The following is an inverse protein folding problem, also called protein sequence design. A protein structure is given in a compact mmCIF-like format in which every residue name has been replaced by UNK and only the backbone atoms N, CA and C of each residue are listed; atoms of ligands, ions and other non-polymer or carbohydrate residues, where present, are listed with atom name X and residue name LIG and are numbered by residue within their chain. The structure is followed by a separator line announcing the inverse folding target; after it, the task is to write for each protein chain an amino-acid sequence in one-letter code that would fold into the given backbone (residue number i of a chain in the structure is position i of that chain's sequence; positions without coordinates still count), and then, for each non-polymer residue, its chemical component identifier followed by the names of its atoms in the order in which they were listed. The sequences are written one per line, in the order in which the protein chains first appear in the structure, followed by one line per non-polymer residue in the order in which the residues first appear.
data_IF_829716451196
#
_entry.id   IF_829716451196
#
_cell.length_a   1.000
_cell.length_b   1.000
_cell.length_c   1.000
_cell.angle_alpha   90.00
_cell.angle_beta   90.00
_cell.angle_gamma   90.00
#
_symmetry.space_group_name_H-M   'P 1'
#
loop_
_entity.id
_entity.type
_entity.pdbx_description
1 polymer ?
#
# COMPACT_ATOMS: atom_id res chain seq x y z
N UNK A 1 4.81 -30.77 -5.41
CA UNK A 1 5.45 -29.80 -6.66
C UNK A 1 4.34 -28.74 -6.01
N UNK A 2 3.45 -28.91 -5.65
CA UNK A 2 2.53 -27.66 -4.91
C UNK A 2 3.23 -26.73 -3.65
N UNK A 3 3.90 -27.54 -2.78
CA UNK A 3 4.74 -26.97 -1.61
C UNK A 3 5.41 -26.34 -2.35
N UNK A 4 6.59 -26.70 -2.96
CA UNK A 4 7.65 -25.93 -3.77
C UNK A 4 7.39 -24.39 -3.86
N UNK A 5 6.03 -24.22 -5.25
CA UNK A 5 5.24 -23.55 -5.65
C UNK A 5 5.28 -22.39 -4.57
N UNK A 6 4.22 -22.52 -3.11
CA UNK A 6 4.24 -22.11 -2.12
C UNK A 6 5.41 -21.53 -1.52
N UNK A 7 6.61 -21.76 -1.07
CA UNK A 7 7.73 -21.62 -0.49
C UNK A 7 8.24 -20.64 -1.28
N UNK A 8 7.85 -20.67 -2.72
CA UNK A 8 8.79 -19.68 -3.82
C UNK A 8 8.09 -18.41 -3.86
N UNK A 9 6.70 -18.36 -4.00
CA UNK A 9 6.09 -17.12 -3.84
C UNK A 9 6.12 -16.69 -2.59
N UNK A 10 5.86 -17.42 -1.49
CA UNK A 10 5.90 -16.65 0.01
C UNK A 10 7.43 -15.85 0.28
N UNK A 11 8.76 -16.31 -0.62
CA UNK A 11 9.83 -15.84 -0.52
C UNK A 11 10.13 -14.69 -1.15
N UNK A 12 9.38 -14.09 -2.51
CA UNK A 12 9.49 -13.35 -2.85
C UNK A 12 8.18 -12.34 -2.68
N UNK A 13 7.14 -12.63 -2.37
CA UNK A 13 6.56 -12.03 -1.47
C UNK A 13 7.33 -10.98 0.01
N UNK A 14 7.87 -11.83 0.73
CA UNK A 14 8.67 -10.85 1.70
C UNK A 14 10.21 -10.43 1.01
N UNK A 15 10.51 -10.53 -0.10
CA UNK A 15 11.76 -9.04 -0.58
C UNK A 15 11.11 -8.40 -1.21
N UNK A 16 10.03 -8.71 -2.02
CA UNK A 16 9.05 -7.19 -2.48
C UNK A 16 8.37 -6.42 -1.12
N UNK A 17 7.96 -6.88 0.01
CA UNK A 17 7.99 -6.29 1.60
C UNK A 17 9.35 -5.78 2.28
N UNK A 18 10.15 -6.31 2.07
CA UNK A 18 11.66 -5.61 2.20
C UNK A 18 11.79 -4.59 1.61
N UNK A 19 11.84 -4.73 -0.14
CA UNK A 19 12.17 -3.73 -0.91
C UNK A 19 11.22 -2.39 -0.73
N UNK A 20 9.67 -2.98 -0.32
CA UNK A 20 8.98 -1.65 -0.59
C UNK A 20 8.91 -1.12 0.85
N UNK A 21 9.50 -1.47 1.80
CA UNK A 21 9.68 -1.25 3.45
C UNK A 21 11.11 0.01 3.27
N UNK A 22 12.47 -0.25 2.33
CA UNK A 22 12.97 0.48 2.05
C UNK A 22 13.27 1.46 1.60
N UNK A 23 12.62 1.52 0.09
CA UNK A 23 12.56 2.10 -0.92
C UNK A 23 11.58 2.51 -1.28
N UNK A 24 10.06 2.69 -0.82
CA UNK A 24 8.97 3.62 -1.63
C UNK A 24 8.79 4.09 0.50
N UNK A 25 9.10 5.32 -0.15
CA UNK A 25 8.92 6.67 0.87
C UNK A 25 8.59 7.61 -0.16
N UNK A 26 8.63 8.84 0.57
CA UNK A 26 8.21 10.23 0.31
C UNK A 26 9.86 10.67 -0.04
N UNK A 27 10.74 10.70 0.29
CA UNK A 27 11.91 11.61 -0.04
C UNK A 27 12.26 10.40 -1.31
N UNK A 28 11.78 9.88 -2.08
CA UNK A 28 11.76 9.14 -3.18
C UNK A 28 10.69 8.58 -4.19
N UNK A 29 9.67 9.60 -4.33
CA UNK A 29 8.40 9.36 -5.06
C UNK A 29 8.25 8.49 -6.06
N UNK A 30 9.43 8.45 -7.04
CA UNK A 30 9.82 7.95 -7.99
C UNK A 30 9.52 6.52 -8.07
N UNK A 31 9.74 5.79 -7.04
CA UNK A 31 9.88 4.17 -6.22
C UNK A 31 8.20 4.16 -6.14
N UNK A 32 7.04 5.02 -5.24
CA UNK A 32 6.18 4.94 -5.30
C UNK A 32 5.01 4.79 -6.11
N UNK A 33 5.85 5.95 -7.43
CA UNK A 33 4.74 5.94 -8.37
C UNK A 33 5.21 4.61 -9.51
N UNK A 34 6.66 3.74 -9.58
CA UNK A 34 7.01 2.46 -10.24
C UNK A 34 6.16 1.70 -9.99
N UNK A 35 5.93 1.74 -8.47
CA UNK A 35 5.18 0.50 -7.58
C UNK A 35 3.19 0.80 -8.27
N UNK A 36 3.01 1.84 -8.23
CA UNK A 36 1.84 2.00 -9.00
C UNK A 36 1.68 2.10 -9.99
N UNK A 37 2.69 2.05 -10.78
CA UNK A 37 2.35 1.54 -12.53
C UNK A 37 2.54 0.46 -12.97
N UNK A 38 3.30 -0.30 -12.26
CA UNK A 38 3.57 -1.72 -12.12
C UNK A 38 2.26 -2.63 -11.54
N UNK A 39 1.53 -2.11 -11.13
CA UNK A 39 -0.06 -2.72 -10.61
C UNK A 39 0.04 -3.99 -10.26
N UNK A 40 1.07 -4.53 -9.45
CA UNK A 40 1.24 -5.99 -9.47
C UNK A 40 0.61 -5.90 -7.85
N UNK A 41 0.62 -5.26 -6.85
CA UNK A 41 -0.02 -5.04 -5.34
C UNK A 41 -1.63 -4.40 -5.54
N UNK A 42 -1.91 -4.46 -6.61
CA UNK A 42 -3.64 -3.77 -7.25
C UNK A 42 -4.74 -4.46 -6.17
N UNK A 43 -5.58 -4.21 -5.62
CA UNK A 43 -6.58 -5.39 -5.17
C UNK A 43 -7.94 -5.57 -6.17
N UNK A 44 -7.67 -6.30 -6.88
CA UNK A 44 -8.71 -6.74 -8.06
C UNK A 44 -10.22 -6.37 -7.74
N UNK A 45 -10.50 -7.38 -6.26
CA UNK A 45 -11.57 -7.08 -5.52
C UNK A 45 -12.05 -6.02 -4.94
N UNK A 46 -12.89 -5.17 -5.80
CA UNK A 46 -13.23 -3.90 -4.53
C UNK A 46 -14.54 -4.33 -3.45
N UNK A 47 -14.93 -5.25 -3.40
CA UNK A 47 -15.52 -5.73 -2.41
C UNK A 47 -14.81 -5.69 -1.32
N UNK A 48 -13.30 -6.12 -1.37
CA UNK A 48 -12.63 -6.30 -0.18
C UNK A 48 -11.99 -4.85 0.05
N UNK A 49 -11.57 -4.12 -1.12
CA UNK A 49 -11.01 -2.80 -0.78
C UNK A 49 -12.16 -1.98 -0.02
N UNK A 50 -13.55 -1.72 -0.72
CA UNK A 50 -14.44 -1.29 -0.01
C UNK A 50 -14.88 -1.28 1.56
N UNK A 51 -14.46 -2.96 2.00
CA UNK A 51 -15.02 -2.85 3.31
C UNK A 51 -13.35 -2.63 3.95
N UNK A 52 -12.63 -2.67 3.58
CA UNK A 52 -11.52 -2.19 4.82
C UNK A 52 -11.63 -0.73 4.44
N UNK A 53 -11.91 -0.27 3.45
CA UNK A 53 -12.35 1.59 3.36
C UNK A 53 -13.68 1.51 5.09
N UNK A 54 -14.45 0.72 4.90
CA UNK A 54 -15.40 1.18 5.87
C UNK A 54 -14.81 0.38 7.14
N UNK A 55 -13.83 -0.68 6.92
CA UNK A 55 -13.03 -0.88 8.65
C UNK A 55 -11.98 0.05 8.79
N UNK A 56 -11.56 1.22 8.65
CA UNK A 56 -11.04 1.95 8.82
C UNK A 56 -11.90 3.08 9.45
N UNK A 57 -13.29 3.41 8.42
CA UNK A 57 -13.86 4.28 9.10
C UNK A 57 -14.59 3.87 10.31
N UNK A 58 -14.97 2.92 10.65
CA UNK A 58 -15.40 2.24 12.12
C UNK A 58 -14.38 2.43 12.84
N UNK A 59 -12.76 2.60 12.99
CA UNK A 59 -11.80 2.78 13.52
C UNK A 59 -11.39 4.21 14.17
N UNK A 60 -12.63 5.27 13.26
CA UNK A 60 -12.01 6.73 13.35
C UNK A 60 -10.95 7.22 12.40
N UNK A 61 -9.98 6.25 11.56
CA UNK A 61 -9.14 6.38 11.02
C UNK A 61 -9.50 7.12 9.48
N UNK A 62 -8.87 8.01 8.97
CA UNK A 62 -8.94 8.58 7.75
C UNK A 62 -7.68 8.08 6.85
N UNK A 63 -8.20 7.45 5.81
CA UNK A 63 -8.52 6.66 4.80
C UNK A 63 -6.69 6.99 4.22
N UNK A 64 -6.77 8.29 3.65
CA UNK A 64 -5.67 8.94 3.05
C UNK A 64 -4.66 9.74 4.01
N UNK A 65 -5.00 9.81 5.40
CA UNK A 65 -3.92 9.77 6.52
C UNK A 65 -3.02 8.16 6.51
N UNK A 66 -3.78 7.42 6.66
CA UNK A 66 -3.61 5.53 6.78
C UNK A 66 -2.67 5.50 5.82
N UNK A 67 -2.73 5.87 4.48
CA UNK A 67 -2.42 5.46 2.95
C UNK A 67 -1.50 6.44 3.05
N UNK A 68 -1.13 7.53 3.45
CA UNK A 68 0.01 8.40 3.74
C UNK A 68 1.42 7.62 4.60
N UNK A 69 1.00 7.42 5.64
CA UNK A 69 1.43 6.88 7.26
C UNK A 69 2.46 5.80 6.68
N UNK A 70 1.68 4.93 5.40
CA UNK A 70 1.74 3.59 5.26
C UNK A 70 3.48 3.48 4.17
N UNK A 71 3.51 4.72 3.35
CA UNK A 71 4.67 5.04 3.22
C UNK A 71 6.07 5.66 3.82
N UNK A 72 5.50 6.26 4.89
CA UNK A 72 6.22 7.64 5.55
C UNK A 72 6.74 6.93 7.05
N UNK A 73 6.22 5.54 7.46
CA UNK A 73 6.09 4.99 8.73
C UNK A 73 7.08 3.46 8.37
N UNK A 74 8.19 3.28 9.24
CA UNK A 74 8.55 2.10 9.01
C UNK A 74 7.52 1.10 9.11
N UNK A 75 7.59 -0.44 9.04
CA UNK A 75 6.45 -1.10 8.87
C UNK A 75 6.04 -1.48 10.47
N UNK A 76 7.39 -1.75 11.58
CA UNK A 76 6.65 -1.64 12.87
C UNK A 76 6.11 -0.52 13.79
N UNK A 77 6.42 0.85 12.91
CA UNK A 77 5.93 1.80 13.60
C UNK A 77 4.53 2.16 13.50
N UNK A 78 4.19 2.18 11.61
CA UNK A 78 2.97 1.60 11.27
C UNK A 78 2.05 1.17 12.47
N UNK A 79 2.34 -0.29 12.35
CA UNK A 79 1.80 -1.35 13.10
C UNK A 79 1.32 -0.64 14.41
N UNK A 80 2.52 -0.25 15.14
CA UNK A 80 2.33 -0.06 16.13
C UNK A 80 1.13 1.42 16.36
N UNK A 81 1.33 1.90 15.67
CA UNK A 81 0.26 3.12 15.86
C UNK A 81 -0.94 2.80 15.23
N UNK A 82 -1.34 1.92 14.41
CA UNK A 82 -2.80 1.66 13.51
C UNK A 82 -3.40 0.43 14.17
N UNK A 83 -2.34 -0.05 14.59
CA UNK A 83 -2.88 -1.44 14.87
C UNK A 83 -2.96 -2.47 13.73
N UNK A 84 -2.69 -2.18 12.46
CA UNK A 84 -3.33 -2.90 11.01
C UNK A 84 -1.92 -3.53 10.52
N UNK A 85 -2.50 -4.40 9.68
CA UNK A 85 -1.22 -4.80 8.89
C UNK A 85 -0.91 -4.50 7.90
N UNK A 86 0.35 -3.75 8.10
CA UNK A 86 1.10 -2.81 7.21
C UNK A 86 1.05 -3.71 5.49
N UNK A 87 1.19 -4.49 5.75
CA UNK A 87 1.64 -5.13 4.06
C UNK A 87 -0.30 -5.33 3.82
N UNK A 88 -1.17 -5.64 4.10
CA UNK A 88 -2.00 -5.73 3.61
C UNK A 88 -2.72 -3.78 3.36
N UNK A 89 -2.05 -2.94 4.51
CA UNK A 89 -2.74 -1.72 3.84
C UNK A 89 -1.74 -0.92 2.56
N UNK A 90 -0.42 -1.40 2.37
CA UNK A 90 0.56 -1.46 1.35
C UNK A 90 0.12 -1.75 -0.05
N UNK A 91 -0.91 -2.96 0.40
CA UNK A 91 -1.68 -3.41 -1.01
C UNK A 91 -3.07 -2.45 -1.40
N UNK A 92 -3.52 -1.95 -0.62
CA UNK A 92 -5.05 -1.00 -0.26
C UNK A 92 -4.65 0.39 -1.13
N UNK A 93 -3.39 0.89 -0.45
CA UNK A 93 -2.88 1.86 -0.87
C UNK A 93 -2.53 2.32 -2.19
N UNK A 94 -2.16 1.00 -2.94
CA UNK A 94 -1.62 0.79 -3.81
C UNK A 94 -2.87 0.94 -4.56
N UNK A 95 -4.09 0.24 -4.31
CA UNK A 95 -5.34 0.25 -4.92
C UNK A 95 -5.88 2.10 -5.07
N UNK A 96 -5.65 2.60 -3.93
CA UNK A 96 -6.35 4.01 -3.89
C UNK A 96 -5.77 5.10 -5.03
N UNK A 97 -3.95 4.50 -4.59
CA UNK A 97 -3.39 5.82 -5.23
C UNK A 97 -3.41 5.55 -7.21
N UNK A 98 -3.42 4.09 -7.51
CA UNK A 98 -4.22 4.01 -9.03
C UNK A 98 -5.23 4.17 -9.54
N UNK A 99 -6.38 4.42 -8.19
CA UNK A 99 -7.80 5.23 -8.59
C UNK A 99 -7.30 6.44 -9.06
N UNK A 100 -7.13 7.29 -7.68
CA UNK A 100 -6.61 8.40 -7.79
C UNK A 100 -5.67 9.16 -9.30
N UNK A 101 -4.73 8.12 -9.44
CA UNK A 101 -3.87 8.57 -11.00
C UNK A 101 -4.68 8.29 -12.20
N UNK A 102 -5.54 7.48 -11.95
CA UNK A 102 -6.71 7.08 -13.64
C UNK A 102 -7.90 8.20 -13.40
N UNK A 103 -8.32 8.50 -11.93
CA UNK A 103 -9.30 9.40 -12.08
C UNK A 103 -9.00 10.96 -11.87
N UNK A 104 -7.81 11.24 -10.72
CA UNK A 104 -8.17 12.44 -10.17
C UNK A 104 -6.33 13.25 -10.20
N UNK A 105 -5.71 13.17 -11.54
CA UNK A 105 -4.21 12.91 -11.37
C UNK A 105 -3.52 14.26 -10.84
N UNK A 106 -4.15 15.45 -10.43
CA UNK A 106 -3.79 16.48 -9.59
C UNK A 106 -3.72 16.15 -8.15
N UNK A 107 -4.74 15.14 -7.38
CA UNK A 107 -4.93 14.77 -6.44
C UNK A 107 -3.70 13.95 -6.32
N UNK A 108 -3.64 12.89 -7.17
CA UNK A 108 -2.24 11.84 -7.20
C UNK A 108 -0.80 12.71 -7.05
N UNK A 109 -0.96 13.75 -8.11
CA UNK A 109 0.56 14.37 -7.26
C UNK A 109 0.50 15.52 -6.07
N UNK A 110 -0.37 15.83 -5.30
CA UNK A 110 -0.63 15.92 -4.37
C UNK A 110 -0.21 15.08 -3.54
N UNK A 111 -0.58 14.28 -3.55
CA UNK A 111 -0.31 12.86 -2.40
C UNK A 111 1.35 12.70 -2.57
N UNK A 112 1.70 12.27 -3.47
CA UNK A 112 3.31 12.55 -3.83
C UNK A 112 4.56 13.10 -3.64
N UNK A 113 4.01 14.51 -3.23
CA UNK A 113 5.21 15.36 -3.47
C UNK A 113 4.27 16.83 -2.35
N UNK A 114 3.48 16.01 -1.62
CA UNK A 114 3.19 16.89 -0.51
C UNK A 114 4.35 16.98 0.62
#
# INVERSE_FOLDING_TARGET
MAEIISLTQFKQQKQLQVHIARNCNFDQPDEIDALIVEGSLRVKNHTEFLAYLHHLYEQELTPREVFYDVFYLQPRQFARRYGLDWWRCVQYAVTFLTILKENERDEYVTFLYR
#
